data_IF_959959467934
#
_entry.id   IF_959959467934
#
_cell.length_a   1.000
_cell.length_b   1.000
_cell.length_c   1.000
_cell.angle_alpha   90.00
_cell.angle_beta   90.00
_cell.angle_gamma   90.00
#
_symmetry.space_group_name_H-M   'P 1'
#
loop_
_entity.id
_entity.type
_entity.pdbx_description
1 polymer ?
#
# COMPACT_ATOMS: atom_id res chain seq x y z
N UNK A 1 27.78 -8.71 -36.14
CA UNK A 1 28.21 -8.86 -35.19
C UNK A 1 27.39 -7.58 -34.33
N UNK A 2 26.13 -8.11 -34.06
CA UNK A 2 25.24 -7.33 -33.34
C UNK A 2 23.87 -8.20 -33.29
N UNK A 3 24.00 -8.69 -32.12
CA UNK A 3 22.86 -8.84 -31.45
C UNK A 3 22.76 -7.58 -29.93
N UNK A 4 22.21 -6.82 -30.04
CA UNK A 4 21.91 -6.22 -28.45
C UNK A 4 20.79 -6.90 -27.48
N UNK A 5 21.77 -7.35 -26.55
CA UNK A 5 20.47 -8.38 -25.85
C UNK A 5 20.37 -6.65 -24.95
N UNK A 6 18.90 -6.78 -25.04
CA UNK A 6 17.97 -5.75 -24.53
C UNK A 6 17.95 -6.84 -23.31
N UNK A 7 18.33 -6.19 -21.69
CA UNK A 7 17.96 -6.75 -21.02
C UNK A 7 16.46 -6.34 -20.39
N UNK A 8 15.47 -6.49 -20.58
CA UNK A 8 14.42 -6.20 -20.01
C UNK A 8 14.29 -6.71 -18.22
N UNK A 9 14.52 -5.43 -17.55
CA UNK A 9 14.55 -5.89 -16.24
C UNK A 9 13.05 -6.63 -15.43
N UNK A 10 13.69 -7.59 -15.38
CA UNK A 10 11.84 -8.01 -14.73
C UNK A 10 11.02 -7.42 -13.48
N UNK A 11 10.02 -7.28 -13.74
CA UNK A 11 8.96 -6.36 -13.16
C UNK A 11 9.30 -7.19 -11.71
N UNK A 12 9.23 -6.55 -10.71
CA UNK A 12 9.41 -6.43 -9.07
C UNK A 12 8.48 -7.37 -8.43
N UNK A 13 7.32 -7.67 -8.92
CA UNK A 13 6.22 -8.85 -9.22
C UNK A 13 6.60 -10.12 -9.29
N UNK A 14 7.08 -10.19 -10.38
CA UNK A 14 7.72 -11.34 -11.27
C UNK A 14 8.79 -11.63 -10.52
N UNK A 15 9.09 -11.13 -10.06
CA UNK A 15 10.66 -11.39 -8.85
C UNK A 15 10.61 -11.82 -8.19
N UNK A 16 9.37 -10.65 -7.09
CA UNK A 16 8.75 -11.98 -5.71
C UNK A 16 7.80 -13.04 -6.00
N UNK A 17 7.34 -12.87 -7.00
CA UNK A 17 6.67 -14.81 -7.19
C UNK A 17 7.68 -15.54 -7.48
N UNK A 18 8.64 -15.66 -9.02
CA UNK A 18 9.49 -16.47 -8.97
C UNK A 18 10.57 -16.82 -7.52
N UNK A 19 10.70 -15.84 -6.72
CA UNK A 19 11.31 -16.29 -5.27
C UNK A 19 10.34 -17.06 -4.54
N UNK A 20 9.06 -16.57 -4.02
CA UNK A 20 8.26 -17.48 -3.43
C UNK A 20 7.92 -18.81 -4.27
N UNK A 21 7.65 -18.83 -6.04
CA UNK A 21 7.49 -20.16 -6.29
C UNK A 21 8.53 -21.28 -6.36
N UNK A 22 9.80 -20.65 -6.15
CA UNK A 22 11.03 -21.53 -5.67
C UNK A 22 10.79 -21.99 -4.53
N UNK A 23 10.13 -21.71 -3.45
CA UNK A 23 10.64 -21.94 -1.92
C UNK A 23 9.36 -22.78 -1.70
N UNK A 24 7.61 -22.00 -2.01
CA UNK A 24 6.93 -22.65 -1.24
C UNK A 24 6.32 -23.87 -1.79
N UNK A 25 5.30 -24.73 -0.84
CA UNK A 25 4.88 -26.01 -1.39
C UNK A 25 3.61 -25.61 -1.54
N UNK A 26 2.82 -26.53 -2.44
CA UNK A 26 1.45 -25.98 -3.21
C UNK A 26 0.54 -25.81 -2.11
N UNK A 27 0.45 -26.36 -0.55
CA UNK A 27 -0.08 -26.32 0.27
C UNK A 27 0.32 -25.53 1.56
N UNK A 28 -0.07 -24.30 2.04
CA UNK A 28 0.53 -24.09 3.27
C UNK A 28 -0.06 -24.60 4.83
N UNK A 29 1.14 -24.92 5.34
CA UNK A 29 0.81 -25.77 6.61
C UNK A 29 1.19 -24.41 7.45
N UNK A 30 1.11 -25.18 8.96
CA UNK A 30 1.92 -24.26 9.99
C UNK A 30 3.76 -23.43 9.28
N UNK A 31 3.06 -22.03 9.01
CA UNK A 31 3.72 -21.32 8.09
C UNK A 31 4.98 -20.43 8.78
N UNK A 32 5.59 -20.90 9.13
CA UNK A 32 7.03 -19.88 10.08
C UNK A 32 6.72 -18.19 9.40
N UNK A 33 6.67 -17.96 8.40
CA UNK A 33 6.72 -16.60 8.01
C UNK A 33 5.23 -15.63 8.08
N UNK A 34 3.62 -16.52 8.40
CA UNK A 34 2.82 -16.36 8.61
C UNK A 34 2.85 -16.07 10.33
N UNK A 35 3.34 -16.55 10.80
CA UNK A 35 3.48 -16.59 12.25
C UNK A 35 4.53 -15.01 12.79
N UNK A 36 5.65 -15.39 12.08
CA UNK A 36 6.12 -14.08 12.32
C UNK A 36 5.29 -12.74 11.99
N UNK A 37 4.64 -12.72 10.63
CA UNK A 37 3.89 -11.77 10.60
C UNK A 37 2.84 -11.14 11.67
N UNK A 38 2.76 -12.53 12.06
CA UNK A 38 1.41 -12.58 12.95
C UNK A 38 2.07 -11.69 14.43
N UNK A 39 3.15 -12.27 14.52
CA UNK A 39 4.08 -11.45 15.86
C UNK A 39 3.75 -9.95 15.68
N UNK A 40 4.51 -9.59 14.82
CA UNK A 40 4.65 -7.90 14.16
C UNK A 40 3.38 -7.27 14.19
N UNK A 41 2.44 -7.65 14.08
CA UNK A 41 1.25 -7.19 13.96
C UNK A 41 0.86 -6.22 15.02
N UNK A 42 0.84 -5.26 14.54
CA UNK A 42 0.04 -4.38 16.06
C UNK A 42 -1.26 -4.46 16.75
N UNK A 43 -1.22 -4.92 17.56
CA UNK A 43 -2.72 -5.22 18.43
C UNK A 43 -3.30 -3.59 19.03
N UNK A 44 -4.31 -3.66 18.87
CA UNK A 44 -5.32 -2.41 20.41
C UNK A 44 -5.38 -3.01 21.47
N UNK A 45 -4.15 -2.69 22.54
CA UNK A 45 -5.02 -2.75 24.03
C UNK A 45 -3.90 -3.48 24.22
N UNK A 46 -3.12 -3.84 23.90
CA UNK A 46 -1.52 -4.72 24.17
C UNK A 46 -0.95 -3.46 25.13
N UNK A 47 -0.77 -3.76 26.65
CA UNK A 47 -0.25 -2.68 27.88
C UNK A 47 1.60 -2.51 27.67
N UNK A 48 2.06 -3.83 26.36
CA UNK A 48 3.48 -3.62 26.37
C UNK A 48 3.97 -2.60 24.75
N UNK A 49 2.93 -2.77 23.89
CA UNK A 49 3.04 -1.25 22.77
C UNK A 49 4.15 -0.61 23.59
N UNK A 50 3.71 0.39 24.24
CA UNK A 50 4.21 1.51 24.56
C UNK A 50 5.88 1.54 25.15
N UNK A 51 6.35 0.09 26.16
CA UNK A 51 7.78 0.13 26.06
C UNK A 51 8.18 -0.32 24.96
N UNK A 52 8.05 -1.30 23.70
CA UNK A 52 8.83 -1.21 22.65
C UNK A 52 9.02 -0.43 22.16
N UNK A 53 10.52 -0.37 21.51
CA UNK A 53 11.16 0.61 21.02
C UNK A 53 10.67 0.94 19.38
N UNK A 54 9.94 1.48 18.91
CA UNK A 54 9.10 1.91 17.41
C UNK A 54 10.15 1.71 16.45
N UNK A 55 10.27 0.84 15.74
CA UNK A 55 11.44 0.26 14.58
C UNK A 55 11.52 1.90 13.83
N UNK A 56 12.69 1.77 13.86
CA UNK A 56 13.40 3.26 13.13
C UNK A 56 12.52 3.76 11.84
N UNK A 57 11.69 4.36 11.92
CA UNK A 57 10.21 4.30 10.70
C UNK A 57 9.68 5.72 10.97
N UNK A 58 10.23 6.65 10.76
CA UNK A 58 9.14 8.14 10.26
C UNK A 58 8.52 8.63 11.60
N UNK A 59 8.65 9.55 11.86
CA UNK A 59 7.53 10.70 12.53
C UNK A 59 6.63 10.95 11.40
N UNK A 60 5.34 10.15 11.58
CA UNK A 60 3.38 11.03 10.33
C UNK A 60 4.31 10.79 9.33
N UNK A 61 3.21 9.64 8.79
CA UNK A 61 3.17 9.52 7.55
C UNK A 61 4.17 8.54 6.96
N UNK A 62 4.37 7.18 6.88
CA UNK A 62 5.24 6.50 6.70
C UNK A 62 5.64 6.51 5.05
N UNK A 63 6.69 7.64 5.01
CA UNK A 63 7.17 8.21 3.35
C UNK A 63 7.75 7.04 2.60
N UNK A 64 7.39 6.68 1.56
CA UNK A 64 8.23 5.69 0.62
C UNK A 64 9.44 6.14 0.55
N UNK A 65 10.51 4.89 0.95
CA UNK A 65 11.81 5.21 0.15
C UNK A 65 11.92 6.01 -1.23
N UNK A 66 12.71 7.10 -1.14
CA UNK A 66 12.72 7.85 -2.73
C UNK A 66 13.01 7.12 -3.63
N UNK A 67 12.27 7.32 -4.29
CA UNK A 67 12.58 6.61 -6.10
C UNK A 67 14.32 6.60 -6.72
N UNK A 68 15.46 7.37 -6.32
CA UNK A 68 16.80 7.38 -6.66
C UNK A 68 17.21 6.52 -5.59
N UNK A 69 18.01 5.42 -5.98
CA UNK A 69 18.62 4.91 -4.97
C UNK A 69 20.36 5.33 -5.13
N UNK A 70 21.05 5.57 -4.55
CA UNK A 70 21.89 6.04 -4.52
C UNK A 70 23.44 5.94 -5.73
N UNK A 71 22.67 4.61 -6.61
CA UNK A 71 23.41 4.18 -8.08
C UNK A 71 22.27 4.95 -9.13
N UNK A 72 20.99 5.24 -8.66
CA UNK A 72 20.41 6.22 -9.95
C UNK A 72 20.62 7.25 -9.95
N UNK A 73 21.27 7.76 -8.59
CA UNK A 73 21.35 9.51 -9.03
C UNK A 73 22.56 10.04 -9.74
N UNK A 74 24.08 8.67 -9.74
CA UNK A 74 25.47 8.87 -10.50
C UNK A 74 24.20 9.28 -11.85
N UNK A 75 24.18 8.43 -12.18
CA UNK A 75 22.95 8.51 -14.08
C UNK A 75 22.28 9.73 -14.08
N UNK A 76 21.71 10.28 -12.99
CA UNK A 76 20.32 11.80 -13.27
C UNK A 76 21.51 12.77 -13.31
N UNK A 77 22.81 12.73 -12.39
CA UNK A 77 23.85 13.59 -12.78
C UNK A 77 24.63 13.79 -14.23
N UNK A 78 24.58 12.56 -14.48
CA UNK A 78 25.34 12.36 -15.86
C UNK A 78 24.23 13.08 -17.34
N UNK A 79 22.66 12.60 -17.18
CA UNK A 79 22.20 12.99 -17.77
C UNK A 79 21.59 14.58 -17.62
N UNK A 80 22.56 15.04 -16.66
CA UNK A 80 22.17 16.38 -16.42
C UNK A 80 20.83 17.17 -16.50
N UNK A 81 19.60 16.39 -16.25
CA UNK A 81 18.19 16.66 -15.73
C UNK A 81 18.12 15.98 -14.06
N UNK A 82 18.02 16.73 -13.76
CA UNK A 82 17.68 16.52 -12.23
C UNK A 82 16.62 16.58 -11.96
N UNK A 83 15.82 15.86 -12.15
CA UNK A 83 14.01 16.05 -11.24
C UNK A 83 14.10 16.17 -9.95
N UNK A 84 13.55 16.78 -9.05
CA UNK A 84 13.88 16.63 -7.40
C UNK A 84 12.61 15.17 -7.36
N UNK A 85 13.20 14.69 -6.37
CA UNK A 85 12.98 14.02 -5.92
C UNK A 85 12.15 13.36 -4.71
N UNK A 86 12.40 14.53 -3.91
CA UNK A 86 12.12 14.95 -2.71
C UNK A 86 10.24 15.12 -2.54
N UNK A 87 9.72 14.65 -1.26
CA UNK A 87 8.25 14.86 -1.44
C UNK A 87 7.91 16.76 -1.35
N UNK A 88 7.37 17.02 -2.20
CA UNK A 88 7.29 18.44 -2.06
C UNK A 88 6.88 19.24 -0.77
N UNK A 89 6.61 20.69 -0.20
CA UNK A 89 6.57 20.88 0.71
C UNK A 89 4.88 20.97 1.19
N UNK A 90 4.35 21.08 -0.30
CA UNK A 90 2.60 20.79 -0.06
C UNK A 90 1.93 19.29 -0.63
N UNK A 91 2.83 18.45 -0.46
CA UNK A 91 2.11 17.34 -0.44
C UNK A 91 1.44 17.05 0.70
N UNK A 92 0.38 16.33 0.61
CA UNK A 92 -0.61 15.78 1.75
C UNK A 92 0.43 14.27 2.72
N UNK A 93 1.50 13.82 2.25
CA UNK A 93 2.09 13.31 3.45
C UNK A 93 3.20 14.04 4.29
N UNK A 94 3.52 15.42 3.78
CA UNK A 94 4.15 16.77 4.89
C UNK A 94 2.81 16.87 5.49
N UNK A 95 1.90 17.15 5.04
CA UNK A 95 0.60 18.06 5.99
C UNK A 95 0.11 17.04 6.45
N UNK A 96 0.28 16.10 6.30
CA UNK A 96 -0.70 14.45 6.96
C UNK A 96 -1.87 14.71 7.18
N UNK A 97 -2.39 14.73 6.05
CA UNK A 97 -3.91 14.97 5.48
C UNK A 97 -4.24 13.44 5.16
N UNK A 98 -5.32 12.64 5.31
CA UNK A 98 -5.71 11.69 5.11
C UNK A 98 -6.33 11.76 3.94
N UNK A 99 -6.03 10.92 2.65
CA UNK A 99 -6.57 10.76 1.45
C UNK A 99 -7.89 10.60 1.41
N UNK A 100 -8.34 10.57 0.51
CA UNK A 100 -10.16 9.86 0.63
C UNK A 100 -9.98 8.64 0.12
N UNK A 101 -10.66 7.63 0.48
CA UNK A 101 -10.64 6.30 0.19
C UNK A 101 -11.38 6.37 -1.43
N UNK A 102 -10.05 5.19 -2.14
CA UNK A 102 -10.80 4.91 -3.50
C UNK A 102 -11.45 3.57 -3.26
N UNK A 103 -12.30 3.26 -4.34
CA UNK A 103 -12.53 1.52 -4.52
C UNK A 103 -11.22 0.80 -4.36
N UNK A 104 -10.41 1.08 -5.52
CA UNK A 104 -8.93 0.56 -5.77
C UNK A 104 -8.54 0.61 -4.57
N UNK A 105 -8.28 1.04 -3.45
CA UNK A 105 -7.36 1.37 -2.26
C UNK A 105 -6.24 1.25 -2.51
N UNK A 106 -6.01 2.51 -3.64
CA UNK A 106 -5.18 3.42 -4.29
C UNK A 106 -4.23 4.46 -3.34
N UNK A 107 -2.75 4.33 -2.44
CA UNK A 107 -2.93 5.56 -2.09
C UNK A 107 -2.73 6.77 -3.20
N UNK A 108 -3.04 8.25 -2.89
CA UNK A 108 -2.19 9.39 -3.82
C UNK A 108 -0.89 9.20 -3.92
N UNK A 109 -0.12 9.81 -5.31
CA UNK A 109 0.92 10.05 -5.18
C UNK A 109 1.33 10.65 -4.16
N UNK A 110 2.92 11.44 -3.93
CA UNK A 110 3.87 11.90 -3.24
C UNK A 110 3.21 13.85 -3.27
N UNK A 111 3.16 13.75 -4.82
CA UNK A 111 2.75 15.34 -5.18
C UNK A 111 1.30 15.43 -5.12
N UNK A 112 0.43 14.57 -4.79
CA UNK A 112 -1.14 15.10 -4.34
C UNK A 112 -1.25 16.19 -3.10
N UNK A 113 -1.90 17.14 -3.43
CA UNK A 113 -2.00 18.36 -2.11
C UNK A 113 -2.82 18.42 -1.28
N UNK A 114 -3.82 17.30 -0.67
CA UNK A 114 -4.34 16.76 0.11
C UNK A 114 -5.94 17.40 -0.23
N UNK A 115 -5.98 17.71 -1.36
CA UNK A 115 -7.44 18.64 -1.72
C UNK A 115 -8.41 18.18 -2.38
N UNK A 116 -9.47 17.22 -2.02
CA UNK A 116 -10.13 16.51 -3.05
C UNK A 116 -10.99 17.82 -3.93
N UNK A 117 -10.68 16.82 -5.34
CA UNK A 117 -11.45 17.67 -6.20
C UNK A 117 -12.53 16.80 -6.69
N UNK A 118 -12.86 15.71 -6.72
CA UNK A 118 -14.13 14.26 -6.98
C UNK A 118 -15.43 15.49 -7.34
N UNK A 119 -16.36 14.47 -8.38
CA UNK A 119 -17.76 14.76 -8.32
C UNK A 119 -18.27 14.38 -7.05
N UNK A 120 -17.76 13.71 -6.22
CA UNK A 120 -18.41 12.49 -4.93
C UNK A 120 -19.08 11.40 -5.31
N UNK A 121 -18.46 10.80 -6.46
CA UNK A 121 -18.90 9.32 -6.98
C UNK A 121 -18.64 8.17 -6.01
N UNK A 122 -17.31 8.40 -5.78
CA UNK A 122 -16.82 7.11 -4.71
C UNK A 122 -17.65 7.44 -3.59
N UNK A 123 -18.00 8.21 -2.59
CA UNK A 123 -18.45 8.56 -1.34
C UNK A 123 -20.16 8.49 -1.96
N UNK A 124 -20.73 8.29 -2.91
CA UNK A 124 -22.41 8.00 -3.53
C UNK A 124 -22.35 6.25 -3.69
N UNK A 125 -21.41 6.08 -4.28
CA UNK A 125 -21.07 4.30 -4.52
C UNK A 125 -21.05 3.40 -3.00
N UNK A 126 -20.20 3.83 -2.34
CA UNK A 126 -19.95 3.51 -1.27
C UNK A 126 -21.02 3.12 -0.40
N UNK A 127 -22.07 4.87 -0.04
CA UNK A 127 -23.36 4.62 0.38
C UNK A 127 -24.32 3.63 -0.23
N UNK A 128 -24.32 3.37 -1.52
CA UNK A 128 -25.17 2.63 -2.04
C UNK A 128 -24.50 1.09 -2.04
N UNK A 129 -23.37 0.75 -1.98
CA UNK A 129 -23.34 -0.48 -1.37
C UNK A 129 -23.83 -0.72 -0.08
N UNK A 130 -23.33 -0.12 1.10
CA UNK A 130 -23.75 -0.47 2.42
C UNK A 130 -25.16 -0.40 2.86
N UNK A 131 -26.26 0.47 2.01
CA UNK A 131 -27.23 0.36 1.58
C UNK A 131 -27.55 -1.27 1.24
N UNK A 132 -27.80 -1.41 0.04
CA UNK A 132 -27.63 -2.83 -0.06
C UNK A 132 -26.89 -4.02 0.50
N UNK A 133 -25.82 -3.69 1.14
CA UNK A 133 -25.64 -4.92 1.76
C UNK A 133 -26.50 -4.74 3.40
N UNK A 134 -26.78 -3.96 4.08
CA UNK A 134 -27.74 -3.60 4.97
C UNK A 134 -29.59 -4.48 4.91
N UNK A 135 -30.06 -4.05 3.81
CA UNK A 135 -31.19 -4.59 3.55
C UNK A 135 -30.61 -6.02 2.80
N UNK A 136 -29.96 -6.97 2.57
CA UNK A 136 -29.56 -8.05 1.91
C UNK A 136 -29.67 -8.39 3.79
N UNK A 137 -28.67 -8.13 4.68
CA UNK A 137 -28.73 -8.74 5.63
C UNK A 137 -30.00 -8.83 6.65
N UNK A 138 -30.98 -7.77 6.45
CA UNK A 138 -31.78 -7.66 7.59
C UNK A 138 -33.32 -8.36 6.26
N UNK A 139 -33.26 -8.72 5.04
CA UNK A 139 -33.96 -9.95 4.25
C UNK A 139 -33.18 -10.95 4.47
N UNK A 140 -32.10 -11.70 4.81
CA UNK A 140 -31.73 -12.90 5.53
C UNK A 140 -32.32 -12.99 7.16
N UNK A 141 -32.16 -11.92 8.39
CA UNK A 141 -32.91 -11.97 9.01
C UNK A 141 -34.19 -12.15 9.08
N UNK A 142 -35.30 -11.78 8.37
CA UNK A 142 -36.91 -11.71 8.51
C UNK A 142 -37.00 -13.24 7.72
N UNK A 143 -36.18 -13.90 6.47
CA UNK A 143 -36.27 -14.88 6.20
C UNK A 143 -35.90 -15.89 6.74
N UNK A 144 -35.13 -15.69 7.99
CA UNK A 144 -35.05 -16.82 8.80
C UNK A 144 -35.81 -16.82 10.24
N UNK A 145 -36.62 -15.71 10.09
CA UNK A 145 -37.52 -15.94 11.68
C UNK A 145 -38.69 -17.10 10.80
N UNK A 146 -39.24 -17.18 10.16
CA UNK A 146 -40.13 -17.92 9.69
C UNK A 146 -39.51 -19.14 9.35
N UNK A 147 -38.57 -20.01 9.96
CA UNK A 147 -38.08 -21.34 9.54
C UNK A 147 -37.55 -21.73 10.79
#
# INVERSE_FOLDING_TARGET
MSDAMELETPSHQLLQTRRADRQLVIARGFDDDADVELRDRSRWGDPMAGKLKKKKGGDGFDLPPPLITEANRAMMEASGLVVPQEVPQHSWMRRGVAAPVNHYSLCPGRHWDGVDRSTGFEQEMFKAVNQRNAQEREARMWAQEDM
#
